data_IF_717266213085
#
_entry.id   IF_717266213085
#
_cell.length_a   1.000
_cell.length_b   1.000
_cell.length_c   1.000
_cell.angle_alpha   90.00
_cell.angle_beta   90.00
_cell.angle_gamma   90.00
#
_symmetry.space_group_name_H-M   'P 1'
#
loop_
_entity.id
_entity.type
_entity.pdbx_description
1 polymer ?
#
# COMPACT_ATOMS: atom_id res chain seq x y z
N UNK A 1 -2.72 -4.43 -46.91
CA UNK A 1 -3.87 -2.88 -46.39
C UNK A 1 -4.85 -3.18 -46.71
N UNK A 2 -5.69 -3.32 -46.07
CA UNK A 2 -7.11 -3.03 -46.02
C UNK A 2 -7.66 -1.95 -45.28
N UNK A 3 -8.40 -0.70 -46.05
CA UNK A 3 -9.03 0.69 -44.88
C UNK A 3 -10.57 -0.20 -45.16
N UNK A 4 -10.88 -0.07 -43.27
CA UNK A 4 -12.25 -0.28 -43.29
C UNK A 4 -12.49 1.24 -42.88
N UNK A 5 -13.37 1.55 -44.13
CA UNK A 5 -14.58 2.98 -43.47
C UNK A 5 -15.83 2.27 -43.20
N UNK A 6 -15.85 2.47 -42.12
CA UNK A 6 -17.77 2.21 -41.48
C UNK A 6 -18.21 3.58 -40.81
N UNK A 7 -18.99 4.07 -41.60
CA UNK A 7 -19.87 5.54 -41.18
C UNK A 7 -21.16 4.90 -41.07
N UNK A 8 -22.43 5.22 -40.00
CA UNK A 8 -23.53 5.09 -40.15
C UNK A 8 -24.25 6.09 -38.82
N UNK A 9 -24.80 6.58 -39.01
CA UNK A 9 -25.92 7.99 -37.97
C UNK A 9 -26.41 7.15 -36.94
N UNK A 10 -26.15 7.84 -35.46
CA UNK A 10 -27.14 7.92 -34.29
C UNK A 10 -28.30 8.97 -34.72
N UNK A 11 -29.69 8.33 -34.10
CA UNK A 11 -30.70 9.26 -34.42
C UNK A 11 -31.04 10.22 -32.92
N UNK A 12 -30.94 11.47 -33.46
CA UNK A 12 -31.73 11.88 -32.06
C UNK A 12 -32.94 11.70 -30.99
N UNK A 13 -32.80 11.44 -29.38
CA UNK A 13 -34.21 11.59 -28.68
C UNK A 13 -34.41 13.23 -27.76
N UNK A 14 -35.29 13.93 -27.77
CA UNK A 14 -35.53 14.62 -27.05
C UNK A 14 -35.28 14.81 -25.72
N UNK A 15 -35.25 15.94 -25.47
CA UNK A 15 -35.47 16.93 -24.08
C UNK A 15 -36.68 16.47 -22.76
N UNK A 16 -36.45 15.87 -22.04
CA UNK A 16 -37.52 16.54 -20.87
C UNK A 16 -36.76 17.13 -19.74
N UNK A 17 -37.26 18.42 -19.43
CA UNK A 17 -37.04 18.98 -19.06
C UNK A 17 -38.29 18.95 -16.84
N UNK A 18 -37.24 18.60 -15.82
CA UNK A 18 -37.77 18.53 -14.50
C UNK A 18 -36.68 19.10 -13.70
N UNK A 19 -36.89 19.94 -12.64
CA UNK A 19 -37.87 20.85 -11.90
C UNK A 19 -37.11 20.49 -10.28
N UNK A 20 -36.26 21.25 -9.81
CA UNK A 20 -35.84 21.72 -8.52
C UNK A 20 -36.43 21.38 -7.49
N UNK A 21 -35.67 20.91 -5.96
CA UNK A 21 -35.55 22.00 -5.44
C UNK A 21 -34.11 21.75 -4.42
N UNK A 22 -33.82 23.05 -4.01
CA UNK A 22 -32.73 23.67 -3.26
C UNK A 22 -32.56 23.36 -1.35
N UNK A 23 -32.14 22.02 -1.41
CA UNK A 23 -32.06 22.46 0.11
C UNK A 23 -30.34 23.49 0.61
N UNK A 24 -31.13 24.19 1.56
CA UNK A 24 -29.84 25.04 2.03
C UNK A 24 -28.96 24.46 3.56
N UNK A 25 -27.96 24.39 3.25
CA UNK A 25 -26.89 23.86 4.28
C UNK A 25 -26.22 24.77 5.31
N UNK A 26 -26.58 25.11 6.34
CA UNK A 26 -26.22 25.97 7.45
C UNK A 26 -24.74 25.49 7.87
N UNK A 27 -23.53 26.24 7.64
CA UNK A 27 -22.12 26.15 8.33
C UNK A 27 -22.31 25.90 9.81
N UNK A 28 -21.91 24.56 9.88
CA UNK A 28 -21.33 23.92 11.47
C UNK A 28 -20.32 24.73 11.89
N UNK A 29 -20.44 25.64 13.33
CA UNK A 29 -19.17 25.64 13.62
C UNK A 29 -17.93 25.02 14.22
N UNK A 30 -16.55 25.38 13.85
CA UNK A 30 -15.30 25.04 14.32
C UNK A 30 -15.04 25.02 15.76
N UNK A 31 -14.95 24.00 16.73
CA UNK A 31 -14.06 23.22 17.37
C UNK A 31 -12.63 23.92 17.46
N UNK A 32 -11.87 24.71 18.74
CA UNK A 32 -10.76 25.26 18.64
C UNK A 32 -9.66 23.63 19.23
N UNK A 33 -8.35 23.59 18.38
CA UNK A 33 -8.05 22.74 18.34
C UNK A 33 -7.16 22.75 19.48
N UNK A 34 -6.74 21.82 20.74
CA UNK A 34 -6.55 21.08 21.99
C UNK A 34 -5.29 20.35 21.68
N UNK A 35 -3.86 21.43 21.91
CA UNK A 35 -2.47 20.72 22.26
C UNK A 35 -2.49 19.96 23.20
N UNK A 36 -2.88 18.54 22.53
CA UNK A 36 -2.02 17.48 23.87
C UNK A 36 -0.79 16.98 23.75
N UNK A 37 0.32 17.62 24.09
CA UNK A 37 1.79 17.37 24.01
C UNK A 37 1.35 15.67 25.23
N UNK A 38 1.94 14.79 24.76
CA UNK A 38 1.86 14.06 25.43
C UNK A 38 3.44 13.35 25.68
N UNK A 39 3.49 13.54 27.18
CA UNK A 39 4.79 13.60 28.11
C UNK A 39 5.46 11.96 27.96
N UNK A 40 5.88 11.49 27.29
CA UNK A 40 6.56 10.22 27.31
C UNK A 40 7.16 9.50 28.55
N UNK A 41 7.05 8.58 29.10
CA UNK A 41 8.01 7.66 30.37
C UNK A 41 9.19 8.02 30.55
N UNK A 42 9.28 8.51 31.76
CA UNK A 42 11.15 9.09 31.51
C UNK A 42 12.16 7.99 31.50
N UNK A 43 13.20 8.05 30.70
CA UNK A 43 14.23 7.18 30.23
C UNK A 43 14.89 7.66 32.19
N UNK A 44 15.54 6.13 32.98
CA UNK A 44 16.08 6.59 34.35
C UNK A 44 17.64 6.44 33.47
N UNK A 45 18.10 8.09 33.80
CA UNK A 45 19.53 8.20 34.15
C UNK A 45 19.75 8.08 35.61
N UNK A 46 21.14 7.24 35.55
CA UNK A 46 21.82 6.71 36.59
C UNK A 46 21.93 7.78 37.40
N UNK A 47 21.56 8.42 38.82
CA UNK A 47 22.00 9.02 39.55
C UNK A 47 23.71 9.22 40.26
N UNK A 48 24.30 11.26 39.62
CA UNK A 48 25.48 10.93 39.91
C UNK A 48 25.50 11.37 41.52
N UNK A 49 26.15 10.81 42.20
CA UNK A 49 26.53 11.05 43.50
C UNK A 49 26.96 12.17 43.96
N UNK A 50 25.94 12.35 45.25
CA UNK A 50 26.42 13.85 45.83
C UNK A 50 25.91 15.35 45.08
N UNK A 51 24.51 15.36 44.70
CA UNK A 51 23.47 16.08 44.45
C UNK A 51 22.01 16.13 44.95
N UNK A 52 21.85 16.75 45.67
CA UNK A 52 20.44 16.60 46.04
C UNK A 52 19.13 17.27 45.04
N UNK A 53 18.14 16.04 45.00
CA UNK A 53 17.04 16.40 43.83
C UNK A 53 16.29 17.47 44.01
N UNK A 54 16.16 18.37 43.14
CA UNK A 54 15.05 19.55 42.96
C UNK A 54 13.88 19.29 43.47
N UNK A 55 13.18 20.50 44.33
CA UNK A 55 11.90 20.12 44.49
C UNK A 55 11.43 20.23 43.65
N UNK A 56 9.86 19.65 43.06
CA UNK A 56 9.03 18.87 42.43
C UNK A 56 8.38 19.89 41.69
N UNK A 57 8.21 21.16 42.10
CA UNK A 57 8.13 21.97 41.43
C UNK A 57 9.10 22.86 40.18
N UNK A 58 10.31 22.46 41.29
CA UNK A 58 11.49 23.18 39.83
C UNK A 58 12.02 22.25 39.03
N UNK A 59 11.27 20.91 39.33
CA UNK A 59 12.08 19.67 38.23
C UNK A 59 10.62 20.31 36.98
N UNK A 60 9.39 20.65 37.37
CA UNK A 60 8.88 20.42 36.20
C UNK A 60 8.25 21.60 35.74
N UNK A 61 9.38 22.96 36.27
CA UNK A 61 9.57 24.46 35.20
C UNK A 61 10.59 23.71 34.67
N UNK A 62 12.15 23.58 34.82
CA UNK A 62 12.83 22.98 34.20
C UNK A 62 12.47 22.60 32.89
N UNK A 63 11.96 20.72 33.28
CA UNK A 63 11.09 20.14 32.03
C UNK A 63 10.24 21.18 31.06
N UNK A 64 9.59 22.01 31.64
CA UNK A 64 9.05 22.76 30.91
C UNK A 64 9.37 23.89 30.01
N UNK A 65 10.72 24.53 30.29
CA UNK A 65 11.85 24.87 29.48
C UNK A 65 12.48 24.72 28.15
N UNK A 66 13.01 23.16 28.84
CA UNK A 66 14.05 21.95 27.98
C UNK A 66 12.72 21.81 26.78
N UNK A 67 11.52 21.60 26.80
CA UNK A 67 10.34 21.26 26.23
C UNK A 67 10.21 22.58 24.81
N UNK A 68 10.30 23.61 25.41
CA UNK A 68 10.11 24.85 24.51
C UNK A 68 11.43 24.38 24.33
N UNK A 69 12.57 24.65 24.39
CA UNK A 69 14.04 25.16 23.94
C UNK A 69 14.24 23.71 22.91
N UNK A 70 13.37 22.53 23.31
CA UNK A 70 13.68 21.82 21.84
C UNK A 70 12.50 21.84 20.71
N UNK A 71 11.54 22.59 20.88
CA UNK A 71 10.56 23.17 19.97
C UNK A 71 11.36 23.82 18.95
N UNK A 72 11.82 25.52 19.68
CA UNK A 72 12.59 26.19 19.27
C UNK A 72 13.66 25.73 18.26
N UNK A 73 14.30 24.49 18.67
CA UNK A 73 15.49 24.34 17.61
C UNK A 73 14.86 23.04 16.69
N UNK A 74 13.93 22.44 16.80
CA UNK A 74 12.79 21.94 15.89
C UNK A 74 12.65 22.54 15.03
N UNK A 75 11.96 23.93 14.90
CA UNK A 75 12.08 24.56 14.29
C UNK A 75 12.82 25.52 13.23
N UNK A 76 13.95 25.71 13.87
CA UNK A 76 14.86 26.23 13.78
C UNK A 76 15.81 25.31 12.48
N UNK A 77 15.80 24.48 13.26
CA UNK A 77 16.71 23.12 12.01
C UNK A 77 15.19 22.68 10.92
N UNK A 78 14.36 22.96 10.81
CA UNK A 78 13.20 22.95 9.64
C UNK A 78 12.95 24.30 8.56
N UNK A 79 13.66 25.06 9.21
CA UNK A 79 13.94 26.50 8.48
C UNK A 79 15.41 26.50 7.62
N UNK A 80 16.80 25.59 8.46
CA UNK A 80 18.06 25.52 7.50
C UNK A 80 17.61 24.77 6.62
N UNK A 81 17.16 23.59 7.12
CA UNK A 81 16.99 22.42 5.42
C UNK A 81 16.63 22.78 4.38
N UNK A 82 16.42 23.95 4.28
CA UNK A 82 15.88 24.53 2.65
C UNK A 82 16.46 25.41 2.24
N UNK A 83 17.63 26.07 2.40
CA UNK A 83 18.62 26.60 1.89
C UNK A 83 20.25 26.17 1.53
N UNK A 84 20.47 25.46 0.46
CA UNK A 84 21.47 25.51 -0.35
C UNK A 84 21.05 24.74 -1.98
N UNK A 85 21.42 25.38 -2.85
CA UNK A 85 21.31 25.41 -4.14
C UNK A 85 22.14 23.96 -4.64
N UNK A 86 21.68 22.65 -5.50
CA UNK A 86 22.57 22.08 -6.25
C UNK A 86 22.16 22.67 -7.67
N UNK A 87 22.99 23.10 -8.91
CA UNK A 87 22.48 23.36 -10.01
C UNK A 87 22.48 21.83 -10.70
N UNK A 88 20.72 22.18 -10.56
CA UNK A 88 19.78 21.63 -11.94
C UNK A 88 19.87 21.82 -13.09
N UNK A 89 20.19 21.06 -14.19
CA UNK A 89 20.38 21.62 -15.57
C UNK A 89 18.56 21.42 -15.67
N UNK A 90 17.74 22.88 -16.62
CA UNK A 90 16.70 22.56 -16.81
C UNK A 90 16.02 21.10 -17.50
N UNK A 91 15.84 20.30 -17.28
CA UNK A 91 14.84 19.41 -18.13
C UNK A 91 13.84 20.24 -18.28
N UNK A 92 13.29 20.33 -19.67
CA UNK A 92 12.46 21.29 -20.15
C UNK A 92 11.15 20.32 -19.56
N UNK A 93 10.58 21.58 -18.35
CA UNK A 93 9.13 21.42 -18.01
C UNK A 93 8.37 21.50 -19.22
N UNK A 94 7.19 20.45 -19.33
CA UNK A 94 6.07 20.66 -20.30
C UNK A 94 5.56 22.10 -20.36
N UNK A 95 5.86 22.87 -20.54
CA UNK A 95 4.53 24.23 -20.36
C UNK A 95 3.48 24.15 -20.51
N UNK A 96 2.41 23.25 -20.29
CA UNK A 96 1.35 23.27 -20.51
C UNK A 96 0.42 24.99 -20.32
N UNK A 97 0.04 25.61 -21.43
CA UNK A 97 -0.63 26.63 -21.26
C UNK A 97 -1.76 26.90 -19.91
N UNK A 98 -2.12 26.76 -19.27
CA UNK A 98 -2.81 27.33 -17.99
C UNK A 98 -3.96 28.09 -18.86
N UNK A 99 -4.88 27.41 -19.70
CA UNK A 99 -5.67 27.93 -20.59
C UNK A 99 -7.00 26.86 -20.26
N UNK A 100 -8.07 27.38 -19.90
CA UNK A 100 -9.59 26.86 -19.95
C UNK A 100 -9.66 26.11 -20.89
N UNK A 101 -9.07 24.73 -21.10
CA UNK A 101 -9.70 23.91 -22.36
C UNK A 101 -9.66 22.56 -21.05
N UNK A 102 -10.70 21.83 -21.33
CA UNK A 102 -11.30 20.83 -20.93
C UNK A 102 -10.70 19.79 -21.90
N UNK A 103 -9.35 19.38 -21.10
CA UNK A 103 -8.35 18.65 -21.96
C UNK A 103 -9.07 17.46 -22.68
N UNK A 104 -9.64 17.06 -24.22
CA UNK A 104 -9.99 16.48 -24.89
C UNK A 104 -9.30 14.44 -24.48
N UNK A 105 -10.31 14.08 -24.04
CA UNK A 105 -9.61 12.61 -23.82
C UNK A 105 -8.45 12.14 -24.45
N UNK A 106 -8.46 12.69 -26.17
CA UNK A 106 -7.69 12.11 -26.86
C UNK A 106 -6.42 13.00 -26.67
N UNK A 107 -6.06 13.94 -25.76
CA UNK A 107 -4.87 14.31 -25.77
C UNK A 107 -4.21 14.07 -24.19
N UNK A 108 -4.87 13.18 -23.43
CA UNK A 108 -3.90 12.40 -22.53
C UNK A 108 -3.86 11.10 -23.12
N UNK A 109 -4.55 10.62 -24.40
CA UNK A 109 -4.40 9.26 -24.99
C UNK A 109 -2.87 9.62 -26.13
N UNK A 110 -2.58 10.78 -26.56
CA UNK A 110 -1.56 11.27 -26.85
C UNK A 110 -0.25 11.51 -26.77
N UNK A 111 0.62 10.66 -27.62
CA UNK A 111 2.24 10.64 -27.63
C UNK A 111 2.30 12.16 -27.90
N UNK A 112 3.56 12.56 -26.97
CA UNK A 112 3.69 14.27 -27.20
C UNK A 112 4.73 14.08 -28.18
N UNK A 113 4.72 14.71 -29.51
CA UNK A 113 5.62 15.16 -30.58
C UNK A 113 7.27 15.13 -29.85
N UNK A 114 7.13 15.50 -28.86
CA UNK A 114 8.93 16.34 -28.28
C UNK A 114 9.22 14.73 -27.58
N UNK A 115 8.70 13.80 -27.25
CA UNK A 115 8.92 12.63 -26.64
C UNK A 115 10.14 11.57 -27.30
N UNK A 116 9.49 11.92 -29.04
CA UNK A 116 10.60 11.53 -29.68
C UNK A 116 11.70 12.31 -30.77
N UNK A 117 11.65 13.18 -30.12
CA UNK A 117 12.42 14.68 -30.95
C UNK A 117 13.98 14.52 -31.27
N UNK A 118 14.49 13.36 -30.01
CA UNK A 118 15.91 13.55 -29.70
C UNK A 118 16.39 12.28 -30.52
N UNK A 119 17.55 13.26 -31.30
CA UNK A 119 18.39 12.09 -32.23
C UNK A 119 19.29 11.45 -31.56
N UNK A 120 19.32 11.11 -30.40
CA UNK A 120 20.34 10.36 -29.56
C UNK A 120 19.98 9.04 -29.19
N UNK A 121 20.05 8.12 -29.30
CA UNK A 121 19.85 6.74 -28.07
C UNK A 121 19.84 7.12 -27.21
N UNK A 122 18.56 6.71 -26.96
CA UNK A 122 17.90 7.00 -25.93
C UNK A 122 18.41 5.84 -24.40
N UNK A 123 18.42 6.55 -23.35
CA UNK A 123 19.01 5.01 -22.07
C UNK A 123 17.80 4.53 -22.17
N UNK A 124 17.64 2.80 -21.94
CA UNK A 124 16.00 2.22 -21.49
C UNK A 124 15.71 2.61 -20.19
N UNK A 125 16.89 3.21 -18.87
CA UNK A 125 15.88 3.77 -18.48
C UNK A 125 15.61 5.13 -17.65
N UNK A 126 15.76 6.02 -18.79
CA UNK A 126 14.61 7.30 -19.11
C UNK A 126 13.23 6.63 -19.90
N UNK A 127 13.66 5.81 -21.01
CA UNK A 127 11.94 5.81 -21.30
C UNK A 127 11.31 5.16 -20.35
N UNK A 128 11.57 4.99 -19.24
CA UNK A 128 10.35 4.34 -18.09
C UNK A 128 9.64 6.32 -17.34
N UNK A 129 10.86 7.11 -17.48
CA UNK A 129 10.35 8.35 -16.65
C UNK A 129 9.56 9.02 -17.95
N UNK A 130 9.35 8.86 -19.03
CA UNK A 130 9.00 9.84 -20.06
C UNK A 130 6.96 8.94 -20.60
N UNK A 131 6.66 9.77 -21.33
CA UNK A 131 5.11 9.47 -21.72
C UNK A 131 5.60 8.27 -22.70
N UNK A 132 5.09 7.35 -22.27
CA UNK A 132 5.28 5.58 -23.28
C UNK A 132 4.09 5.32 -24.14
N UNK A 133 4.33 4.92 -25.69
CA UNK A 133 3.37 4.65 -26.52
C UNK A 133 2.31 3.71 -25.82
N UNK A 134 2.24 2.97 -24.92
CA UNK A 134 2.13 2.00 -24.21
C UNK A 134 0.60 2.75 -23.22
N UNK A 135 0.61 3.78 -22.65
CA UNK A 135 -0.16 4.50 -21.91
C UNK A 135 -0.44 5.65 -23.07
N UNK A 136 -0.04 6.31 -24.29
CA UNK A 136 -0.42 7.03 -24.79
C UNK A 136 0.11 6.10 -26.35
N UNK A 137 -1.37 5.66 -26.68
CA UNK A 137 -1.29 5.16 -27.94
C UNK A 137 -1.41 5.70 -29.37
N UNK A 138 -1.98 6.80 -29.32
CA UNK A 138 -2.23 7.93 -30.67
C UNK A 138 -1.10 8.62 -30.40
N UNK A 139 -0.44 8.48 -31.85
CA UNK A 139 0.58 9.16 -32.53
C UNK A 139 0.04 10.06 -33.21
N UNK A 140 0.33 11.48 -32.78
CA UNK A 140 0.37 12.65 -33.65
C UNK A 140 1.52 13.04 -34.81
N UNK A 141 1.60 12.84 -35.95
CA UNK A 141 2.51 13.43 -36.92
C UNK A 141 1.91 13.71 -38.41
N UNK A 142 2.61 14.77 -38.55
CA UNK A 142 2.32 15.64 -39.84
C UNK A 142 0.98 16.44 -39.68
N UNK A 143 0.12 16.92 -38.81
CA UNK A 143 -1.08 17.30 -38.52
C UNK A 143 -2.27 15.60 -38.65
N UNK A 144 -1.83 14.41 -38.52
CA UNK A 144 -2.57 13.73 -38.97
C UNK A 144 -2.74 12.64 -37.26
N UNK A 145 -3.32 11.76 -37.05
CA UNK A 145 -3.38 10.81 -36.49
C UNK A 145 -3.31 9.24 -36.57
N UNK A 146 -2.39 9.00 -36.14
CA UNK A 146 -1.80 7.37 -36.28
C UNK A 146 -2.38 6.83 -35.06
N UNK A 147 -3.06 5.52 -35.38
CA UNK A 147 -3.68 4.67 -34.56
C UNK A 147 -3.43 3.30 -34.94
N UNK A 148 -2.51 2.83 -34.43
CA UNK A 148 -1.84 1.80 -34.41
C UNK A 148 -2.65 0.47 -33.66
N UNK A 149 -3.18 -0.36 -34.41
CA UNK A 149 -4.32 -1.23 -33.76
C UNK A 149 -3.65 -2.14 -32.54
N UNK A 150 -2.67 -2.94 -32.54
CA UNK A 150 -1.76 -3.16 -31.75
C UNK A 150 -1.32 -2.36 -30.09
N UNK A 151 -0.80 -1.17 -30.75
CA UNK A 151 -0.82 -0.40 -29.53
C UNK A 151 -2.02 -0.18 -28.32
N UNK A 152 -2.91 0.47 -29.63
CA UNK A 152 -4.65 0.51 -28.47
C UNK A 152 -4.56 -0.98 -27.77
N UNK A 153 -4.64 -2.11 -28.45
CA UNK A 153 -5.26 -2.98 -27.76
C UNK A 153 -3.92 -3.34 -26.65
N UNK A 154 -2.32 -3.06 -26.58
CA UNK A 154 -1.99 -3.18 -25.44
C UNK A 154 -1.87 -2.37 -24.23
N UNK A 155 -2.46 -0.96 -24.42
CA UNK A 155 -2.58 0.47 -24.48
C UNK A 155 -4.13 -0.44 -23.64
N UNK A 156 -5.33 -0.84 -24.25
CA UNK A 156 -6.43 -1.32 -23.19
C UNK A 156 -6.01 -2.25 -22.28
N UNK A 157 -5.49 -3.25 -22.43
CA UNK A 157 -4.78 -4.15 -21.30
C UNK A 157 -4.32 -3.63 -20.25
N UNK A 158 -3.23 -2.56 -20.89
CA UNK A 158 -2.27 -1.85 -19.30
C UNK A 158 -3.63 -1.08 -18.55
N UNK A 159 -4.73 -0.05 -19.56
CA UNK A 159 -5.41 0.39 -18.34
C UNK A 159 -6.03 -0.30 -18.00
N UNK A 160 -6.65 -1.41 -18.05
CA UNK A 160 -7.64 -3.07 -17.88
C UNK A 160 -6.91 -3.34 -16.43
N UNK A 161 -5.70 -3.71 -16.20
CA UNK A 161 -4.73 -3.76 -15.24
C UNK A 161 -4.59 -3.15 -14.60
N UNK A 162 -4.15 -1.73 -14.56
CA UNK A 162 -4.48 -0.39 -13.76
C UNK A 162 -5.64 -0.25 -12.75
N UNK A 163 -6.66 -0.31 -14.01
CA UNK A 163 -8.00 -0.23 -12.76
C UNK A 163 -7.94 -1.27 -11.79
N UNK A 164 -8.23 -2.30 -12.42
CA UNK A 164 -8.21 -3.89 -11.76
C UNK A 164 -7.74 -3.21 -10.18
N UNK A 165 -6.46 -2.57 -10.52
CA UNK A 165 -5.18 -2.84 -9.12
C UNK A 165 -5.78 -1.21 -8.39
N UNK A 166 -6.88 -0.20 -8.89
CA UNK A 166 -7.52 0.71 -8.28
C UNK A 166 -6.64 2.10 -8.44
N UNK A 167 -5.86 1.71 -9.70
CA UNK A 167 -4.69 3.58 -10.23
C UNK A 167 -5.01 3.45 -11.59
N UNK A 168 -4.53 4.54 -12.19
CA UNK A 168 -4.13 5.03 -13.57
C UNK A 168 -2.71 5.41 -13.93
N UNK A 169 -1.94 5.01 -14.95
CA UNK A 169 -1.41 5.41 -15.57
C UNK A 169 -0.65 6.99 -15.49
N UNK A 170 -1.27 7.86 -15.51
CA UNK A 170 -1.33 8.96 -15.39
C UNK A 170 -1.18 9.80 -13.88
N UNK A 171 -0.05 10.56 -13.65
CA UNK A 171 -0.07 10.82 -11.91
C UNK A 171 -1.06 12.21 -11.91
N UNK A 172 -0.98 13.22 -13.09
CA UNK A 172 -1.97 14.50 -12.33
C UNK A 172 -3.81 14.16 -12.68
N UNK A 173 -3.93 12.91 -11.82
CA UNK A 173 -5.46 12.69 -11.69
C UNK A 173 -6.27 13.69 -10.93
N UNK A 174 -7.47 14.33 -11.59
CA UNK A 174 -8.80 15.25 -10.81
C UNK A 174 -9.20 14.54 -9.01
N UNK A 175 -9.24 15.57 -8.33
CA UNK A 175 -9.27 14.79 -6.73
C UNK A 175 -10.56 13.84 -6.88
N UNK A 176 -11.69 14.09 -7.67
CA UNK A 176 -12.82 12.89 -7.96
C UNK A 176 -12.53 11.64 -8.44
N UNK A 177 -11.29 11.64 -9.21
CA UNK A 177 -10.87 10.31 -10.00
C UNK A 177 -10.16 9.67 -8.65
N UNK A 178 -8.97 10.54 -8.29
CA UNK A 178 -8.13 10.12 -7.07
C UNK A 178 -8.81 9.44 -5.73
N UNK A 179 -10.18 10.06 -5.55
CA UNK A 179 -10.61 9.61 -4.50
C UNK A 179 -11.36 8.09 -4.70
N UNK A 180 -11.96 8.22 -6.21
CA UNK A 180 -12.55 6.99 -6.45
C UNK A 180 -11.66 5.45 -6.98
N UNK A 181 -10.56 6.15 -7.39
CA UNK A 181 -10.06 5.09 -6.89
C UNK A 181 -8.94 4.68 -5.81
N UNK A 182 -9.01 5.32 -4.46
CA UNK A 182 -8.49 4.85 -3.62
C UNK A 182 -9.99 4.32 -2.55
N UNK A 183 -11.07 4.74 -3.25
CA UNK A 183 -12.01 3.95 -2.46
C UNK A 183 -12.48 2.83 -3.31
N UNK A 184 -12.20 2.40 -4.15
CA UNK A 184 -11.83 1.08 -5.49
C UNK A 184 -11.12 0.10 -4.50
N UNK A 185 -9.64 0.81 -4.33
CA UNK A 185 -8.74 -0.09 -3.61
C UNK A 185 -8.66 -0.54 -2.28
N UNK A 186 -9.67 0.03 -1.49
CA UNK A 186 -10.19 0.37 -0.18
C UNK A 186 -11.31 -1.20 -0.09
N UNK A 187 -12.05 -0.91 -1.23
CA UNK A 187 -12.70 -2.35 -1.20
C UNK A 187 -12.12 -3.29 -1.69
N UNK A 188 -11.35 -3.40 -2.87
CA UNK A 188 -10.63 -4.59 -3.22
C UNK A 188 -9.22 -5.14 -1.87
N UNK A 189 -9.16 -4.54 -1.06
CA UNK A 189 -8.23 -4.97 0.38
C UNK A 189 -9.63 -5.57 1.01
N UNK A 190 -10.55 -5.11 1.47
CA UNK A 190 -11.42 -5.58 2.25
C UNK A 190 -12.45 -7.06 1.22
N UNK A 191 -12.49 -6.76 0.39
CA UNK A 191 -12.30 -8.44 -0.24
C UNK A 191 -11.17 -8.77 -0.06
N UNK A 192 -10.51 -9.30 0.13
CA UNK A 192 -8.98 -9.57 0.14
C UNK A 192 -9.13 -10.48 1.42
N UNK A 193 -9.29 -9.40 2.62
CA UNK A 193 -9.60 -9.83 3.81
C UNK A 193 -10.88 -11.04 3.79
N UNK A 194 -11.55 -10.90 3.47
CA UNK A 194 -12.80 -11.41 3.28
C UNK A 194 -13.19 -12.66 2.79
N UNK A 195 -12.12 -12.87 1.63
CA UNK A 195 -11.67 -13.76 1.12
C UNK A 195 -10.63 -15.24 1.98
N UNK A 196 -9.78 -14.62 2.19
CA UNK A 196 -8.91 -15.28 3.65
C UNK A 196 -9.98 -15.64 4.68
N UNK A 197 -10.83 -14.92 4.77
CA UNK A 197 -12.18 -15.57 5.84
C UNK A 197 -12.90 -16.44 5.37
N UNK A 198 -13.27 -16.34 4.19
CA UNK A 198 -13.82 -17.12 3.51
C UNK A 198 -12.66 -18.89 3.61
N UNK A 199 -12.08 -18.69 2.72
CA UNK A 199 -11.32 -19.71 2.73
C UNK A 199 -10.48 -20.48 4.05
N UNK A 200 -10.66 -19.56 5.64
CA UNK A 200 -10.30 -20.51 6.78
C UNK A 200 -11.28 -21.10 7.42
N UNK A 201 -12.73 -20.54 6.54
CA UNK A 201 -13.69 -20.97 7.74
C UNK A 201 -13.97 -22.26 6.54
N UNK A 202 -14.19 -22.43 5.14
CA UNK A 202 -14.18 -23.54 4.41
C UNK A 202 -13.28 -24.69 4.68
N UNK A 203 -11.89 -24.36 4.77
CA UNK A 203 -11.16 -25.15 5.52
C UNK A 203 -11.36 -25.86 7.11
N UNK A 204 -12.66 -25.74 7.20
CA UNK A 204 -12.85 -26.02 9.39
C UNK A 204 -11.92 -25.94 10.04
N UNK A 205 -11.08 -24.78 9.66
CA UNK A 205 -9.88 -24.38 11.14
C UNK A 205 -10.31 -23.55 12.04
N UNK A 206 -10.35 -23.85 13.17
CA UNK A 206 -10.39 -22.70 14.56
C UNK A 206 -9.41 -21.36 13.85
N UNK A 207 -10.50 -20.29 14.04
CA UNK A 207 -9.84 -19.13 13.59
C UNK A 207 -10.18 -17.68 14.69
N UNK A 208 -9.20 -17.10 14.08
CA UNK A 208 -9.70 -15.22 14.99
C UNK A 208 -9.48 -14.20 13.68
N UNK A 209 -10.14 -13.47 13.38
CA UNK A 209 -9.72 -12.07 12.23
C UNK A 209 -9.82 -11.15 13.01
N UNK A 210 -8.68 -10.23 12.54
CA UNK A 210 -8.37 -9.15 13.41
C UNK A 210 -8.35 -8.95 14.42
N UNK A 211 -7.08 -9.09 15.23
CA UNK A 211 -6.17 -9.27 16.24
C UNK A 211 -5.96 -8.09 16.68
N UNK A 212 -6.67 -7.33 17.08
CA UNK A 212 -6.07 -6.05 17.65
C UNK A 212 -4.99 -6.38 18.92
N UNK A 213 -4.32 -5.26 19.29
CA UNK A 213 -3.08 -5.13 20.57
C UNK A 213 -3.88 -5.46 21.73
N UNK A 214 -5.10 -4.23 21.45
CA UNK A 214 -6.01 -4.59 23.30
C UNK A 214 -6.96 -5.48 23.58
N UNK A 215 -6.99 -6.21 22.27
CA UNK A 215 -8.28 -7.51 22.43
C UNK A 215 -7.19 -8.86 22.97
N UNK A 216 -5.85 -8.98 22.12
CA UNK A 216 -4.98 -9.72 22.38
C UNK A 216 -4.79 -9.96 24.00
N UNK A 217 -4.11 -8.13 24.15
CA UNK A 217 -3.74 -8.53 25.80
C UNK A 217 -5.15 -8.50 26.56
N UNK A 218 -6.18 -8.59 26.51
CA UNK A 218 -7.54 -8.95 27.04
C UNK A 218 -7.64 -10.84 27.08
N UNK A 219 -6.89 -11.18 26.21
CA UNK A 219 -7.11 -12.41 26.01
C UNK A 219 -5.36 -13.28 26.62
N UNK A 220 -4.90 -12.72 27.21
CA UNK A 220 -3.84 -13.42 27.67
C UNK A 220 -3.05 -12.94 26.49
N UNK A 221 -2.02 -12.34 25.44
CA UNK A 221 -1.45 -12.52 25.02
C UNK A 221 -0.75 -10.67 24.56
N UNK A 222 -0.46 -10.23 25.99
CA UNK A 222 0.22 -8.65 26.17
C UNK A 222 1.50 -8.76 25.12
N UNK A 223 2.06 -7.31 24.50
CA UNK A 223 2.73 -6.85 24.04
C UNK A 223 2.69 -6.94 22.43
N UNK A 224 1.34 -7.74 21.97
CA UNK A 224 1.29 -7.80 20.62
C UNK A 224 1.75 -6.14 20.28
N UNK A 225 2.43 -6.42 18.90
CA UNK A 225 2.64 -5.15 18.05
C UNK A 225 1.58 -4.69 16.59
N UNK A 226 0.80 -4.19 16.71
CA UNK A 226 -0.72 -4.31 15.53
C UNK A 226 -0.95 -4.65 15.76
N UNK A 227 -1.76 -5.13 14.86
CA UNK A 227 -2.88 -5.75 14.57
C UNK A 227 -2.40 -7.28 13.85
N UNK A 228 -3.05 -8.67 14.58
CA UNK A 228 -2.90 -9.81 13.04
C UNK A 228 -3.80 -9.86 12.58
N UNK A 229 -4.07 -9.73 11.24
CA UNK A 229 -4.84 -10.19 10.11
C UNK A 229 -5.96 -11.04 10.37
N UNK A 230 -5.16 -12.39 9.62
CA UNK A 230 -5.76 -13.99 11.00
C UNK A 230 -5.12 -14.56 10.94
N UNK A 231 -5.27 -15.06 12.51
CA UNK A 231 -4.74 -16.38 13.07
C UNK A 231 -5.63 -17.87 13.03
N UNK A 232 -4.75 -18.66 12.56
CA UNK A 232 -5.69 -20.00 12.09
C UNK A 232 -4.90 -20.89 13.50
N UNK A 233 -5.55 -21.63 14.04
CA UNK A 233 -5.14 -23.04 14.38
C UNK A 233 -5.49 -23.94 13.63
N UNK A 234 -4.24 -24.89 13.47
CA UNK A 234 -4.93 -26.42 12.92
C UNK A 234 -4.68 -26.98 14.33
N UNK A 235 -5.33 -27.91 14.62
CA UNK A 235 -4.91 -29.06 15.82
C UNK A 235 -4.74 -30.36 15.10
N UNK A 236 -4.69 -30.90 13.96
CA UNK A 236 -4.39 -32.26 13.49
C UNK A 236 -2.64 -31.81 13.46
N UNK A 237 -2.15 -30.67 12.91
CA UNK A 237 -0.74 -30.57 12.54
C UNK A 237 -0.19 -30.10 13.65
N UNK A 238 -0.63 -29.36 14.70
CA UNK A 238 -0.52 -28.71 15.87
C UNK A 238 0.47 -27.37 15.17
N UNK A 239 -0.29 -26.77 14.48
CA UNK A 239 0.11 -25.25 13.79
C UNK A 239 -0.31 -24.25 14.24
N UNK A 240 0.02 -23.14 14.36
CA UNK A 240 -0.87 -21.91 14.98
C UNK A 240 0.19 -20.75 13.48
N UNK A 241 -0.93 -20.29 12.71
CA UNK A 241 -0.71 -19.35 11.21
C UNK A 241 -1.18 -18.07 11.81
N UNK A 242 -0.22 -17.01 12.01
CA UNK A 242 0.26 -15.97 11.86
C UNK A 242 0.44 -15.37 10.93
N UNK A 243 -0.96 -15.10 10.02
CA UNK A 243 -1.25 -14.51 8.52
C UNK A 243 -1.78 -13.01 8.52
N UNK A 244 -0.34 -12.63 7.57
CA UNK A 244 -0.38 -10.77 7.23
C UNK A 244 -0.73 -10.84 5.93
N UNK A 245 -1.65 -10.09 5.86
CA UNK A 245 -1.78 -9.90 4.24
C UNK A 245 -1.72 -8.87 3.92
N UNK A 246 -1.48 -8.52 2.62
CA UNK A 246 -1.12 -7.45 1.85
C UNK A 246 -1.47 -7.39 0.23
N UNK A 247 -2.30 -6.66 -0.07
CA UNK A 247 -2.51 -5.84 -1.46
C UNK A 247 -1.68 -4.95 -1.62
N UNK A 248 -0.66 -4.91 -2.11
CA UNK A 248 0.60 -4.00 -2.69
C UNK A 248 0.00 -3.47 -4.05
N UNK A 249 0.26 -2.09 -4.51
CA UNK A 249 0.05 -2.12 -5.76
C UNK A 249 1.51 -2.46 -6.69
N UNK A 250 0.99 -2.99 -7.93
CA UNK A 250 2.26 -3.53 -9.18
C UNK A 250 3.15 -2.78 -9.45
N UNK A 251 4.52 -3.30 -9.00
CA UNK A 251 5.23 -2.54 -9.46
C UNK A 251 6.10 -3.16 -10.99
N UNK A 252 5.95 -2.02 -11.95
CA UNK A 252 6.86 -2.62 -13.06
C UNK A 252 8.04 -2.16 -13.29
N UNK A 253 8.63 -0.97 -13.29
CA UNK A 253 9.57 -0.23 -13.47
C UNK A 253 10.79 -1.05 -12.54
N UNK A 254 11.73 -1.11 -12.74
CA UNK A 254 12.91 -1.96 -11.76
C UNK A 254 12.96 -1.01 -10.36
N UNK A 255 12.80 0.16 -10.68
CA UNK A 255 13.09 1.40 -9.28
C UNK A 255 12.04 0.70 -8.76
N UNK A 256 10.72 0.73 -8.99
CA UNK A 256 9.74 0.39 -8.06
C UNK A 256 9.60 -0.67 -8.00
N UNK A 257 9.89 -2.12 -8.13
CA UNK A 257 10.32 -3.21 -7.90
C UNK A 257 10.86 -3.15 -6.77
N UNK A 258 12.17 -2.38 -6.92
CA UNK A 258 13.22 -2.56 -6.20
C UNK A 258 12.71 -1.76 -4.52
N UNK A 259 12.20 -0.59 -4.70
CA UNK A 259 11.35 0.35 -3.49
C UNK A 259 10.25 -0.29 -2.73
N UNK A 260 9.15 -1.24 -3.48
CA UNK A 260 8.69 -2.91 -3.30
C UNK A 260 8.56 -3.00 -2.48
N UNK A 261 10.21 -4.06 -2.57
CA UNK A 261 10.69 -5.00 -2.23
C UNK A 261 11.34 -4.71 -0.82
N UNK A 262 11.83 -3.38 -0.52
CA UNK A 262 12.20 -2.97 0.58
C UNK A 262 11.52 -2.40 1.48
N UNK A 263 10.08 -2.28 1.14
CA UNK A 263 9.16 -1.97 1.74
C UNK A 263 8.31 -3.63 2.61
N UNK A 264 8.52 -4.47 1.54
CA UNK A 264 8.23 -5.74 2.17
C UNK A 264 9.45 -6.34 3.16
N UNK A 265 10.59 -5.47 2.99
CA UNK A 265 11.69 -6.59 3.53
C UNK A 265 11.37 -5.54 4.63
N UNK A 266 11.90 -4.64 4.69
CA UNK A 266 11.97 -3.75 5.84
C UNK A 266 10.70 -3.39 6.89
N UNK A 267 9.46 -3.46 6.13
CA UNK A 267 8.30 -2.76 7.23
C UNK A 267 7.43 -4.51 7.37
N UNK A 268 6.86 -4.81 6.41
CA UNK A 268 6.06 -6.33 6.42
C UNK A 268 6.70 -7.24 7.30
N UNK A 269 7.38 -7.89 6.76
CA UNK A 269 8.76 -8.90 6.64
C UNK A 269 8.79 -9.11 8.70
N UNK A 270 9.09 -8.08 8.91
CA UNK A 270 9.67 -7.35 10.26
C UNK A 270 8.76 -7.34 11.14
N UNK A 271 8.01 -7.02 11.03
CA UNK A 271 6.93 -6.46 11.53
C UNK A 271 6.07 -7.77 11.68
N UNK A 272 5.93 -8.65 11.03
CA UNK A 272 5.42 -10.52 11.14
C UNK A 272 5.98 -11.07 11.93
N UNK A 273 7.60 -11.18 11.74
CA UNK A 273 8.50 -11.81 12.65
C UNK A 273 8.48 -11.61 14.12
N UNK A 274 7.89 -9.82 13.82
CA UNK A 274 7.93 -9.54 15.92
C UNK A 274 6.66 -10.08 16.64
N UNK A 275 5.41 -10.10 15.54
CA UNK A 275 3.90 -10.38 15.67
C UNK A 275 4.14 -12.68 16.28
N UNK A 276 4.99 -13.18 15.45
CA UNK A 276 5.43 -14.30 15.67
C UNK A 276 6.07 -14.62 17.08
N UNK A 277 7.03 -13.79 17.00
CA UNK A 277 7.49 -14.21 18.60
C UNK A 277 6.73 -13.65 19.62
N UNK A 278 5.91 -13.14 19.38
CA UNK A 278 4.53 -12.68 20.36
C UNK A 278 3.78 -13.58 20.74
N UNK A 279 3.48 -14.56 19.51
CA UNK A 279 2.21 -15.72 19.57
C UNK A 279 3.22 -16.46 19.89
N UNK A 280 4.52 -17.22 19.86
CA UNK A 280 5.10 -18.12 20.07
C UNK A 280 5.19 -18.29 21.97
N UNK A 281 5.66 -17.39 22.40
CA UNK A 281 5.57 -16.48 23.84
C UNK A 281 4.21 -17.35 24.47
N UNK A 282 3.18 -16.94 23.47
CA UNK A 282 1.46 -17.02 24.21
C UNK A 282 1.03 -17.84 23.72
N UNK A 283 1.53 -19.11 23.16
CA UNK A 283 0.83 -20.28 21.89
C UNK A 283 -0.28 -20.56 22.36
N UNK A 284 -0.32 -21.05 23.93
CA UNK A 284 -1.77 -21.74 24.36
C UNK A 284 -2.83 -20.53 24.09
N UNK A 285 -2.53 -19.26 24.89
CA UNK A 285 -3.71 -17.58 24.68
C UNK A 285 -3.82 -17.90 23.13
N UNK A 286 -2.93 -17.87 22.24
CA UNK A 286 -3.49 -17.71 20.89
C UNK A 286 -4.60 -19.01 20.42
N UNK A 287 -4.18 -20.27 21.23
CA UNK A 287 -5.03 -20.80 20.44
C UNK A 287 -6.29 -21.70 20.94
N UNK A 288 -6.36 -20.76 22.36
CA UNK A 288 -7.62 -20.31 22.98
C UNK A 288 -8.55 -19.28 21.94
N UNK A 289 -7.29 -18.30 21.80
CA UNK A 289 -8.33 -17.15 21.52
C UNK A 289 -8.98 -17.10 19.72
N UNK A 290 -8.40 -18.65 19.51
CA UNK A 290 -8.81 -18.96 17.99
C UNK A 290 -10.00 -20.16 18.33
N UNK A 291 -10.26 -20.71 19.41
CA UNK A 291 -11.20 -21.61 20.09
C UNK A 291 -10.62 -23.06 19.96
N UNK A 292 -8.83 -23.24 19.74
CA UNK A 292 -8.80 -24.21 19.76
C UNK A 292 -8.21 -24.41 20.93
N UNK A 293 -7.79 -26.43 20.98
CA UNK A 293 -7.14 -27.12 22.50
C UNK A 293 -5.98 -26.36 23.15
N UNK A 294 -5.71 -26.20 24.28
CA UNK A 294 -5.10 -25.67 24.99
C UNK A 294 -3.42 -26.40 24.87
N UNK A 295 -3.52 -27.66 25.43
CA UNK A 295 -2.23 -28.12 25.75
C UNK A 295 -2.07 -29.09 24.71
N UNK A 296 -1.80 -29.04 23.22
CA UNK A 296 -1.14 -28.51 22.26
C UNK A 296 0.69 -27.77 22.19
N UNK A 297 1.50 -28.54 21.48
CA UNK A 297 3.02 -27.99 21.52
C UNK A 297 2.80 -27.53 20.07
N UNK A 298 2.55 -26.28 20.13
CA UNK A 298 2.16 -25.49 18.62
C UNK A 298 3.16 -24.71 18.19
N UNK A 299 3.00 -24.70 16.60
CA UNK A 299 4.41 -24.54 15.74
C UNK A 299 3.83 -23.42 15.21
N UNK A 300 4.24 -22.06 15.50
CA UNK A 300 4.21 -20.93 14.95
C UNK A 300 4.20 -20.70 13.60
N UNK A 301 3.32 -20.75 12.55
CA UNK A 301 4.35 -20.08 11.52
C UNK A 301 3.92 -18.85 10.77
N UNK A 302 4.72 -17.60 10.45
CA UNK A 302 4.48 -16.87 9.86
C UNK A 302 3.92 -17.15 8.53
N UNK A 303 2.86 -16.30 8.31
CA UNK A 303 2.73 -16.36 6.68
C UNK A 303 2.33 -14.78 5.87
N UNK A 304 2.92 -14.47 4.81
CA UNK A 304 2.45 -13.58 4.00
C UNK A 304 1.37 -13.61 3.26
N UNK A 305 0.40 -13.19 2.98
CA UNK A 305 -0.50 -13.88 1.52
C UNK A 305 -1.01 -12.41 1.17
N UNK A 306 -0.71 -12.64 0.10
CA UNK A 306 -0.98 -11.08 -1.42
C UNK A 306 -1.63 -11.58 -2.28
N UNK A 307 -2.57 -10.83 -3.37
CA UNK A 307 -3.00 -11.03 -4.15
C UNK A 307 -2.72 -11.68 -5.22
N UNK A 308 -1.46 -10.83 -5.57
CA UNK A 308 -0.93 -11.27 -6.51
C UNK A 308 0.70 -11.96 -6.13
N UNK A 309 1.68 -12.46 -7.12
CA UNK A 309 3.16 -13.18 -6.96
C UNK A 309 3.60 -12.31 -6.30
N UNK A 310 4.40 -11.74 -5.06
CA UNK A 310 5.06 -11.19 -4.62
C UNK A 310 6.79 -11.26 -4.71
N UNK A 311 7.46 -10.17 -5.37
CA UNK A 311 9.08 -9.92 -5.43
C UNK A 311 9.89 -10.55 -4.62
N UNK A 312 9.26 -10.01 -3.45
CA UNK A 312 9.50 -10.21 -2.08
C UNK A 312 9.96 -11.78 -1.64
N UNK A 313 9.37 -12.22 -2.20
CA UNK A 313 9.33 -13.92 -2.21
C UNK A 313 10.56 -15.13 -2.83
N UNK A 314 11.16 -14.30 -3.60
CA UNK A 314 11.71 -14.56 -4.34
C UNK A 314 13.45 -13.99 -4.38
N UNK A 315 13.89 -13.43 -2.89
CA UNK A 315 15.04 -13.17 -2.48
C UNK A 315 15.77 -14.12 -2.10
N UNK A 316 16.86 -13.72 -2.10
CA UNK A 316 17.60 -14.93 -1.72
C UNK A 316 17.66 -15.02 -0.20
N UNK A 317 16.87 -14.22 0.60
CA UNK A 317 16.97 -14.94 2.10
C UNK A 317 15.19 -13.91 2.66
N UNK A 318 15.11 -14.26 1.97
CA UNK A 318 13.00 -14.23 2.50
C UNK A 318 12.17 -14.15 3.86
N UNK A 319 13.14 -14.84 4.53
CA UNK A 319 12.65 -15.35 5.93
C UNK A 319 11.60 -15.98 6.60
N UNK A 320 10.65 -15.03 5.90
CA UNK A 320 9.06 -15.91 5.74
C UNK A 320 8.46 -16.57 4.52
N UNK A 321 7.82 -17.28 5.06
CA UNK A 321 6.90 -18.10 3.50
C UNK A 321 5.71 -16.97 2.92
N UNK A 322 5.92 -17.01 2.09
CA UNK A 322 4.62 -16.32 0.81
C UNK A 322 3.59 -17.11 0.13
N UNK A 323 2.51 -16.70 -0.12
CA UNK A 323 1.63 -17.05 -0.76
C UNK A 323 0.57 -16.24 -1.18
N UNK A 324 -0.23 -16.82 -2.77
CA UNK A 324 -1.42 -15.77 -2.76
C UNK A 324 -2.47 -16.27 -2.37
N UNK A 325 -3.59 -15.74 -1.87
CA UNK A 325 -5.00 -16.12 -1.76
C UNK A 325 -5.62 -17.34 -2.62
N UNK A 326 -5.54 -17.57 -3.71
CA UNK A 326 -5.84 -18.58 -4.22
C UNK A 326 -5.30 -19.80 -4.19
N UNK A 327 -4.03 -19.90 -3.33
CA UNK A 327 -3.56 -21.18 -3.07
C UNK A 327 -3.12 -20.95 -1.62
N UNK A 328 -3.79 -20.28 -0.33
CA UNK A 328 -3.99 -20.17 0.84
C UNK A 328 -4.47 -21.59 1.30
N UNK A 329 -6.01 -22.21 0.88
CA UNK A 329 -6.43 -23.45 0.99
C UNK A 329 -5.80 -24.66 1.47
N UNK A 330 -5.12 -24.83 0.28
CA UNK A 330 -3.95 -26.00 -0.05
C UNK A 330 -2.70 -25.81 0.82
N UNK A 331 -2.35 -24.18 0.67
CA UNK A 331 -1.28 -24.58 2.06
C UNK A 331 -1.82 -24.76 3.33
N UNK A 332 -3.16 -24.51 3.60
CA UNK A 332 -3.26 -24.54 5.40
C UNK A 332 -3.52 -25.53 5.48
N UNK A 333 -3.96 -26.78 4.63
CA UNK A 333 -3.86 -28.17 4.65
C UNK A 333 -3.00 -28.79 3.98
N UNK A 334 -1.81 -28.22 3.36
CA UNK A 334 -0.47 -29.20 3.38
C UNK A 334 -0.35 -30.20 4.79
N UNK A 335 0.38 -31.12 4.51
CA UNK A 335 1.02 -31.57 5.36
C UNK A 335 2.75 -31.14 6.11
N UNK A 336 3.20 -30.32 4.92
CA UNK A 336 4.30 -29.86 4.99
C UNK A 336 4.28 -28.73 5.15
N UNK A 337 5.51 -28.09 6.40
CA UNK A 337 5.43 -26.76 7.28
C UNK A 337 6.06 -26.00 6.01
N UNK A 338 5.60 -25.12 5.36
CA UNK A 338 5.91 -24.15 4.27
C UNK A 338 7.82 -23.33 4.09
N UNK A 339 8.18 -23.13 3.62
CA UNK A 339 9.71 -23.03 3.61
C UNK A 339 9.52 -21.28 3.49
N UNK A 340 10.46 -20.97 4.09
CA UNK A 340 10.77 -19.21 3.66
C UNK A 340 10.71 -19.06 1.84
N UNK A 341 10.12 -17.95 1.49
CA UNK A 341 10.04 -17.62 0.27
C UNK A 341 8.34 -18.34 -0.37
N UNK A 342 8.66 -18.33 -2.30
CA UNK A 342 7.81 -18.45 -2.43
C UNK A 342 7.20 -20.13 -2.16
N UNK A 343 5.65 -20.11 -1.77
CA UNK A 343 4.80 -21.57 -1.78
C UNK A 343 3.62 -21.69 -2.50
N UNK A 344 3.61 -22.07 -3.27
CA UNK A 344 2.35 -22.58 -4.30
C UNK A 344 2.39 -24.16 -4.08
N UNK A 345 0.89 -24.96 -4.27
CA UNK A 345 0.51 -26.27 -4.66
C UNK A 345 1.14 -26.97 -5.21
N UNK A 346 2.21 -26.52 -6.53
CA UNK A 346 2.52 -27.42 -7.26
C UNK A 346 3.86 -28.01 -7.52
N UNK A 347 4.35 -27.01 -6.22
CA UNK A 347 5.56 -27.60 -5.93
C UNK A 347 6.22 -26.18 -6.12
N UNK A 348 7.63 -25.32 -5.46
CA UNK A 348 8.47 -25.06 -6.15
C UNK A 348 8.89 -24.71 -7.47
N UNK A 349 8.65 -23.57 -8.30
CA UNK A 349 9.13 -23.29 -9.78
C UNK A 349 11.07 -23.69 -9.05
N UNK A 350 11.70 -24.43 -9.48
CA UNK A 350 13.11 -24.65 -9.39
C UNK A 350 14.24 -23.89 -9.17
#
# INVERSE_FOLDING_TARGET
>A
MACWRLGAPVPRKATHTRGTPHLQRHPKPRRPHRDRCRVGPARHQPARPGRPAPPPALALRIRRAECRTRHRRRLADRTRRHRHPHPRRPGARSDHPVGTARSRPVDRLSLHPGNAAGTGPHAYTEVERRTRPATHPLITHDGRLLVLPWLVHTAQELYAAYLDEGRLPHPDLPQPVRKALRHHREQLDKRLEADLQTIARDAGLPHRYRLLEKTAAQLGIPGLIGEINLLIADPATQRLWVIEVKNPEGAVAPYAVIQHIQRFTQNYRDKLLNKTVTITVHATAAARACQAPEDLDWEVIPLMVTRSIEPAAFLADPKVPFTIADHLARILTASTTPRPGWNSPDGAPE
#
